data_IF_744798888431
#
_entry.id   IF_744798888431
#
_cell.length_a   1.000
_cell.length_b   1.000
_cell.length_c   1.000
_cell.angle_alpha   90.00
_cell.angle_beta   90.00
_cell.angle_gamma   90.00
#
_symmetry.space_group_name_H-M   'P 1'
#
loop_
_entity.id
_entity.type
_entity.pdbx_description
1 polymer ?
#
# COMPACT_ATOMS: atom_id res chain seq x y z
N UNK A 1 -5.57 13.96 15.18
CA UNK A 1 -4.90 12.54 14.50
C UNK A 1 -4.95 12.25 13.33
N UNK A 2 -4.26 12.23 12.59
CA UNK A 2 -3.76 11.84 11.06
C UNK A 2 -4.21 10.46 11.12
N UNK A 3 -5.82 10.59 9.97
CA UNK A 3 -5.79 8.61 9.75
C UNK A 3 -4.77 8.71 8.33
N UNK A 4 -3.72 7.45 8.88
CA UNK A 4 -2.75 7.08 8.03
C UNK A 4 -3.89 6.69 6.85
N UNK A 5 -3.83 7.15 5.67
CA UNK A 5 -4.53 6.36 4.59
C UNK A 5 -4.00 5.39 4.14
N UNK A 6 -4.86 4.09 4.30
CA UNK A 6 -3.93 3.26 4.18
C UNK A 6 -4.15 1.97 5.91
N UNK A 7 -4.90 2.92 6.84
CA UNK A 7 -5.23 2.20 8.11
C UNK A 7 -6.97 1.63 8.11
N UNK A 8 -7.90 1.59 7.16
CA UNK A 8 -9.12 1.23 7.01
C UNK A 8 -9.31 -0.23 6.38
N UNK A 9 -9.75 -1.36 6.87
CA UNK A 9 -9.16 -2.57 6.22
C UNK A 9 -9.61 -2.55 4.92
N UNK A 10 -10.78 -1.52 4.25
CA UNK A 10 -11.09 -1.60 2.63
C UNK A 10 -9.87 -1.09 1.98
N UNK A 11 -9.10 -0.24 1.88
CA UNK A 11 -7.84 -0.22 1.55
C UNK A 11 -7.23 -1.04 1.13
N UNK A 12 -6.60 -2.32 2.42
CA UNK A 12 -5.49 -3.32 2.15
C UNK A 12 -6.48 -4.07 1.22
N UNK A 13 -7.97 -4.36 1.44
CA UNK A 13 -8.80 -5.23 0.65
C UNK A 13 -8.59 -4.88 -1.10
N UNK A 14 -8.88 -3.63 -1.25
CA UNK A 14 -8.24 -3.02 -2.92
C UNK A 14 -6.74 -3.71 -3.51
N UNK A 15 -5.83 -3.37 -2.15
CA UNK A 15 -4.39 -3.98 -2.58
C UNK A 15 -4.45 -5.40 -2.76
N UNK A 16 -5.17 -6.11 -2.31
CA UNK A 16 -5.18 -7.58 -2.85
C UNK A 16 -6.13 -8.20 -3.68
N UNK A 17 -7.11 -7.23 -4.01
CA UNK A 17 -7.88 -7.72 -5.38
C UNK A 17 -7.08 -7.00 -6.86
N UNK A 18 -5.76 -5.71 -7.02
CA UNK A 18 -5.35 -5.36 -7.37
C UNK A 18 -3.64 -6.88 -7.52
N UNK A 19 -3.33 -7.16 -6.78
CA UNK A 19 -2.66 -7.93 -6.44
C UNK A 19 -3.04 -9.79 -7.06
N UNK A 20 -3.92 -9.77 -6.62
CA UNK A 20 -4.88 -11.15 -8.20
C UNK A 20 -5.01 -10.84 -8.68
N UNK A 21 -5.37 -9.49 -9.47
CA UNK A 21 -6.06 -9.30 -10.94
C UNK A 21 -4.76 -9.64 -12.49
N UNK A 22 -4.94 -9.68 -13.29
CA UNK A 22 -4.56 -9.76 -14.47
C UNK A 22 -3.64 -8.75 -14.92
N UNK A 23 -3.65 -7.63 -14.01
CA UNK A 23 -2.69 -6.59 -13.99
C UNK A 23 -1.43 -6.86 -13.50
N UNK A 24 -1.20 -7.56 -11.97
CA UNK A 24 -0.57 -8.00 -11.61
C UNK A 24 0.32 -9.49 -11.91
N UNK A 25 -0.16 -9.60 -13.31
CA UNK A 25 0.64 -11.17 -14.04
C UNK A 25 1.96 -11.21 -14.04
N UNK A 26 2.94 -10.48 -14.18
CA UNK A 26 4.37 -10.62 -14.31
C UNK A 26 4.86 -10.11 -12.74
N UNK A 27 4.32 -10.02 -11.73
CA UNK A 27 4.44 -9.39 -10.23
C UNK A 27 4.24 -10.90 -9.45
N UNK A 28 5.55 -11.17 -8.95
CA UNK A 28 5.52 -12.20 -8.33
C UNK A 28 7.10 -12.03 -6.97
N UNK A 29 7.20 -12.15 -6.19
CA UNK A 29 7.86 -12.32 -5.05
C UNK A 29 8.06 -10.82 -4.33
N UNK A 30 6.97 -10.13 -4.56
CA UNK A 30 7.14 -8.50 -4.35
C UNK A 30 6.30 -8.48 -3.12
N UNK A 31 7.08 -7.49 -2.29
CA UNK A 31 6.00 -6.81 -0.94
C UNK A 31 5.31 -5.71 -1.38
N UNK A 32 4.23 -5.66 -1.00
CA UNK A 32 3.48 -4.14 -1.30
C UNK A 32 3.17 -3.46 -0.02
N UNK A 33 3.39 -2.20 0.23
CA UNK A 33 3.20 -1.71 1.47
C UNK A 33 2.27 -0.80 1.34
N UNK A 34 1.44 -0.86 2.08
CA UNK A 34 -0.21 0.08 2.43
C UNK A 34 -0.33 0.21 4.00
N UNK A 35 0.82 1.30 3.89
CA UNK A 35 0.89 1.68 5.33
C UNK A 35 1.11 3.35 5.57
N UNK A 36 -0.04 3.95 4.50
CA UNK A 36 0.49 5.68 4.52
C UNK A 36 1.87 6.02 4.58
N UNK A 37 2.99 5.45 3.74
CA UNK A 37 4.09 6.27 3.99
C UNK A 37 4.51 6.02 5.20
N UNK A 38 4.51 5.21 6.03
CA UNK A 38 5.23 4.60 7.33
C UNK A 38 6.40 4.65 7.58
N UNK A 39 6.62 3.75 6.54
CA UNK A 39 7.98 3.23 6.40
C UNK A 39 9.13 4.20 5.33
N UNK A 40 8.13 4.87 4.68
CA UNK A 40 9.61 6.28 4.00
C UNK A 40 10.21 6.66 5.02
N UNK A 41 9.62 6.83 6.51
CA UNK A 41 10.50 7.79 7.59
C UNK A 41 9.99 9.31 7.29
N UNK A 42 10.85 9.86 8.22
CA UNK A 42 10.74 11.25 7.71
C UNK A 42 10.99 12.18 6.65
N UNK A 43 10.01 12.77 6.00
CA UNK A 43 10.00 13.39 4.75
C UNK A 43 10.27 14.93 5.17
N UNK A 44 11.66 15.67 5.13
CA UNK A 44 11.94 16.87 5.15
C UNK A 44 11.23 17.74 4.33
N UNK A 45 10.44 18.89 5.39
CA UNK A 45 9.82 19.87 3.96
C UNK A 45 10.63 20.25 3.05
N UNK A 46 10.71 20.54 2.37
CA UNK A 46 11.65 20.64 0.75
C UNK A 46 11.29 22.37 1.22
#
# INVERSE_FOLDING_TARGET
PIKAAGSEPIVIAEVIFRAASDDAAYTTGAEWLADGGFMLGPVEPS
#
